data_IF_064641369716
#
_entry.id   IF_064641369716
#
_cell.length_a   1.000
_cell.length_b   1.000
_cell.length_c   1.000
_cell.angle_alpha   90.00
_cell.angle_beta   90.00
_cell.angle_gamma   90.00
#
_symmetry.space_group_name_H-M   'P 1'
#
loop_
_entity.id
_entity.type
_entity.pdbx_description
1 polymer ?
#
# COMPACT_ATOMS: atom_id res chain seq x y z
N UNK A 1 45.87 5.11 -27.80
CA UNK A 1 46.20 4.86 -26.83
C UNK A 1 45.02 3.87 -25.69
N UNK A 2 44.42 3.15 -25.91
CA UNK A 2 43.63 2.41 -25.67
C UNK A 2 44.08 1.59 -24.62
N UNK A 3 43.39 1.44 -23.35
CA UNK A 3 43.48 0.43 -22.01
C UNK A 3 42.14 -0.10 -21.68
N UNK A 4 42.01 -1.34 -22.58
CA UNK A 4 40.68 -1.99 -22.10
C UNK A 4 41.07 -3.07 -21.02
N UNK A 5 40.43 -2.61 -20.11
CA UNK A 5 40.52 -3.56 -18.72
C UNK A 5 39.60 -4.19 -18.50
N UNK A 6 39.60 -5.98 -19.06
CA UNK A 6 38.57 -7.26 -19.02
C UNK A 6 38.77 -7.75 -17.29
N UNK A 7 37.72 -7.22 -16.84
CA UNK A 7 37.60 -8.18 -15.65
C UNK A 7 36.87 -9.19 -15.91
N UNK A 8 37.25 -10.78 -15.63
CA UNK A 8 37.01 -11.64 -15.77
C UNK A 8 36.34 -12.07 -14.03
N UNK A 9 34.88 -12.31 -14.37
CA UNK A 9 34.62 -12.36 -13.40
C UNK A 9 33.86 -14.54 -13.30
N UNK A 10 34.59 -15.29 -12.49
CA UNK A 10 34.21 -16.55 -12.69
C UNK A 10 32.90 -16.94 -11.38
N UNK A 11 32.29 -17.57 -12.34
CA UNK A 11 30.66 -18.08 -11.88
C UNK A 11 30.96 -19.64 -10.67
N UNK A 12 30.82 -19.17 -9.37
CA UNK A 12 30.78 -20.14 -8.59
C UNK A 12 29.50 -20.85 -8.24
N UNK A 13 29.00 -22.27 -8.38
CA UNK A 13 28.11 -23.46 -8.22
C UNK A 13 26.78 -22.93 -7.41
N UNK A 14 26.13 -23.87 -8.42
CA UNK A 14 24.73 -23.78 -7.54
C UNK A 14 24.58 -24.99 -6.63
N UNK A 15 23.89 -24.70 -5.62
CA UNK A 15 23.70 -25.91 -4.45
C UNK A 15 22.37 -26.46 -4.92
N UNK A 16 22.14 -27.59 -5.38
CA UNK A 16 21.17 -28.71 -5.56
C UNK A 16 20.21 -28.70 -3.87
N UNK A 17 19.03 -28.46 -4.38
CA UNK A 17 17.72 -28.44 -2.92
C UNK A 17 17.46 -30.14 -3.26
N UNK A 18 17.34 -30.26 -2.04
CA UNK A 18 16.99 -32.01 -1.86
C UNK A 18 15.25 -32.22 -2.14
N UNK A 19 15.19 -32.34 -2.73
CA UNK A 19 13.58 -33.25 -3.31
C UNK A 19 12.83 -34.34 -2.14
N UNK A 20 12.05 -33.81 -0.74
CA UNK A 20 11.91 -34.65 -0.02
C UNK A 20 10.20 -35.64 -0.57
N UNK A 21 10.30 -36.78 -0.04
CA UNK A 21 9.10 -37.34 -0.82
C UNK A 21 8.56 -37.58 -0.19
N UNK A 22 6.76 -37.97 -1.06
CA UNK A 22 5.97 -37.27 0.30
C UNK A 22 5.87 -38.92 0.62
N UNK A 23 5.22 -38.96 1.97
CA UNK A 23 4.69 -40.53 2.17
C UNK A 23 3.37 -40.47 1.80
N UNK A 24 2.68 -41.68 1.39
CA UNK A 24 1.46 -42.42 1.13
C UNK A 24 0.72 -42.36 1.93
N UNK A 25 -0.16 -41.94 2.49
CA UNK A 25 -1.19 -42.09 3.94
C UNK A 25 -2.13 -43.41 3.70
N UNK A 26 -1.76 -44.22 4.54
CA UNK A 26 -2.53 -45.73 4.75
C UNK A 26 -4.23 -45.61 4.29
N UNK A 27 -4.72 -46.18 3.84
CA UNK A 27 -6.16 -46.20 3.49
C UNK A 27 -7.14 -47.46 5.12
N UNK A 28 -7.75 -46.13 5.62
CA UNK A 28 -8.37 -47.27 7.06
C UNK A 28 -9.54 -47.49 6.51
N UNK A 29 -9.90 -48.68 6.71
CA UNK A 29 -11.00 -49.27 6.36
C UNK A 29 -11.93 -49.08 7.30
N UNK A 30 -13.55 -48.77 6.63
CA UNK A 30 -14.28 -48.74 7.39
C UNK A 30 -14.95 -49.70 7.78
N UNK A 31 -15.12 -49.84 9.45
CA UNK A 31 -15.76 -50.59 10.30
C UNK A 31 -17.30 -49.83 10.50
N UNK A 32 -18.46 -50.87 9.71
CA UNK A 32 -19.84 -50.32 10.18
C UNK A 32 -20.38 -51.47 11.55
N UNK A 33 -20.52 -50.03 12.45
CA UNK A 33 -20.71 -50.63 13.48
C UNK A 33 -22.16 -50.21 13.97
N UNK A 34 -23.51 -50.94 14.00
CA UNK A 34 -24.86 -50.57 14.37
C UNK A 34 -25.05 -49.91 15.14
N UNK A 35 -26.16 -48.37 14.72
CA UNK A 35 -26.48 -47.91 15.74
C UNK A 35 -27.54 -47.95 16.19
N UNK A 36 -27.21 -48.35 17.92
CA UNK A 36 -28.16 -48.32 19.10
C UNK A 36 -28.75 -46.73 19.37
N UNK A 37 -30.30 -46.67 18.88
CA UNK A 37 -30.55 -45.27 19.42
C UNK A 37 -30.60 -45.13 21.19
N UNK A 38 -29.98 -44.16 21.05
CA UNK A 38 -29.59 -43.14 22.40
C UNK A 38 -30.50 -42.61 22.80
N UNK A 39 -31.43 -42.11 23.84
CA UNK A 39 -31.86 -40.81 24.01
C UNK A 39 -31.35 -39.89 23.92
N UNK A 40 -32.27 -38.59 23.55
CA UNK A 40 -31.49 -37.52 23.45
C UNK A 40 -30.94 -36.92 24.59
N UNK A 41 -29.92 -36.77 24.98
CA UNK A 41 -29.16 -35.97 26.12
C UNK A 41 -29.31 -34.74 25.35
N UNK A 42 -29.67 -33.43 25.85
CA UNK A 42 -29.36 -32.42 26.13
C UNK A 42 -27.71 -31.75 25.67
N UNK A 43 -27.06 -31.57 24.91
CA UNK A 43 -25.77 -31.60 24.88
C UNK A 43 -25.86 -30.16 26.38
N UNK A 44 -24.81 -30.55 27.07
CA UNK A 44 -24.29 -29.01 28.15
C UNK A 44 -23.16 -28.98 27.69
N UNK A 45 -23.21 -27.67 26.85
CA UNK A 45 -22.04 -26.88 26.11
C UNK A 45 -21.53 -26.05 27.22
N UNK A 46 -20.48 -26.46 27.81
CA UNK A 46 -19.85 -25.48 28.47
C UNK A 46 -19.08 -24.54 28.00
N UNK A 47 -19.53 -23.39 28.23
CA UNK A 47 -18.99 -22.16 27.51
C UNK A 47 -17.55 -22.25 27.28
N UNK A 48 -17.18 -22.43 25.52
CA UNK A 48 -15.84 -22.00 24.88
C UNK A 48 -15.39 -20.71 25.55
N UNK A 49 -13.79 -21.45 26.41
CA UNK A 49 -13.45 -20.16 27.00
C UNK A 49 -12.53 -20.44 25.72
N UNK A 50 -12.67 -19.01 25.16
CA UNK A 50 -11.85 -18.52 23.83
C UNK A 50 -10.35 -17.37 25.18
N UNK A 51 -9.18 -18.35 24.80
CA UNK A 51 -8.00 -17.72 25.10
C UNK A 51 -7.63 -16.86 24.14
N UNK A 52 -7.47 -16.22 24.94
CA UNK A 52 -6.64 -14.72 23.92
C UNK A 52 -5.75 -15.48 23.14
N UNK A 53 -5.73 -15.04 22.11
CA UNK A 53 -4.52 -15.06 21.18
C UNK A 53 -3.28 -14.53 21.47
N UNK A 54 -1.89 -15.02 21.82
CA UNK A 54 -1.16 -13.68 21.79
C UNK A 54 -0.83 -13.31 20.90
N UNK A 55 0.10 -11.76 20.69
CA UNK A 55 -0.01 -10.65 19.61
C UNK A 55 1.13 -11.75 18.43
N UNK A 56 1.29 -11.44 17.46
CA UNK A 56 2.58 -12.40 16.54
C UNK A 56 3.46 -11.56 17.11
N UNK A 57 4.64 -11.90 16.55
CA UNK A 57 6.14 -11.33 16.97
C UNK A 57 6.52 -10.28 15.68
N UNK A 58 7.29 -8.85 16.26
CA UNK A 58 7.62 -7.81 15.41
C UNK A 58 8.14 -8.01 14.11
N UNK A 59 7.38 -7.99 13.03
CA UNK A 59 7.81 -7.97 11.79
C UNK A 59 9.00 -6.82 11.28
N UNK A 60 10.38 -7.35 10.98
CA UNK A 60 11.07 -6.26 10.23
C UNK A 60 10.98 -6.20 8.69
N UNK A 61 9.95 -4.86 7.94
CA UNK A 61 9.46 -4.69 6.70
C UNK A 61 10.01 -3.34 6.53
N UNK A 62 10.47 -3.48 5.11
CA UNK A 62 11.06 -2.19 3.97
C UNK A 62 9.88 -0.89 4.36
N UNK A 63 10.26 -0.02 4.72
CA UNK A 63 9.94 1.39 5.10
C UNK A 63 9.68 2.52 3.96
N UNK A 64 8.30 1.97 3.02
CA UNK A 64 8.04 2.84 1.87
C UNK A 64 7.37 4.27 2.29
N UNK A 65 7.27 5.35 1.46
CA UNK A 65 6.42 6.56 1.29
C UNK A 65 5.56 6.05 0.27
N UNK A 66 4.35 6.77 -0.15
CA UNK A 66 3.51 6.66 -1.05
C UNK A 66 2.77 8.12 -1.68
N UNK A 67 3.40 8.53 -2.75
CA UNK A 67 2.92 9.57 -2.98
C UNK A 67 1.88 9.58 -4.15
N UNK A 68 1.00 10.69 -3.64
CA UNK A 68 -0.72 10.38 -4.77
C UNK A 68 -0.68 12.16 -5.06
N UNK A 69 -0.85 12.54 -6.24
CA UNK A 69 -1.12 13.43 -6.68
C UNK A 69 -2.22 13.94 -6.56
N UNK A 70 -2.67 15.35 -5.77
CA UNK A 70 -4.11 15.91 -5.10
C UNK A 70 -4.38 16.66 -6.18
N UNK A 71 -3.70 17.71 -6.63
CA UNK A 71 -3.95 18.40 -7.48
C UNK A 71 -2.62 18.61 -8.26
N UNK A 72 -3.02 19.27 -9.86
CA UNK A 72 -1.60 19.24 -10.15
C UNK A 72 -0.47 20.17 -9.88
N UNK A 73 -0.49 20.99 -8.33
CA UNK A 73 0.16 21.54 -7.76
C UNK A 73 0.06 20.97 -6.09
N UNK A 74 -0.51 19.87 -5.91
CA UNK A 74 -0.60 19.36 -4.47
C UNK A 74 -0.45 17.47 -4.50
N UNK A 75 0.09 17.07 -3.78
CA UNK A 75 0.10 15.65 -3.62
C UNK A 75 -0.04 15.28 -1.79
N UNK A 76 -0.36 14.12 -1.60
CA UNK A 76 -0.66 13.68 -0.34
C UNK A 76 0.49 12.60 -0.17
N UNK A 77 1.43 12.38 0.75
CA UNK A 77 2.11 11.32 0.98
C UNK A 77 2.54 11.00 2.59
N UNK A 78 2.24 10.14 2.91
CA UNK A 78 2.33 8.89 3.84
C UNK A 78 2.66 7.84 3.69
N UNK A 79 3.26 7.32 5.28
CA UNK A 79 4.85 5.69 5.37
C UNK A 79 3.62 4.99 5.16
N UNK A 80 4.34 3.77 4.39
CA UNK A 80 3.62 2.53 3.97
C UNK A 80 4.91 1.12 4.15
N UNK A 81 4.59 0.42 5.16
CA UNK A 81 5.15 -0.44 5.75
C UNK A 81 4.44 -1.89 5.16
N UNK A 82 3.34 -1.86 5.22
CA UNK A 82 3.21 -3.05 3.95
C UNK A 82 2.87 -3.14 3.02
N UNK A 83 3.14 -3.20 2.26
CA UNK A 83 3.63 -3.41 0.60
C UNK A 83 4.28 -4.48 0.21
N UNK A 84 4.13 -4.78 -0.64
CA UNK A 84 4.93 -6.66 -1.06
C UNK A 84 4.71 -6.67 -2.45
N UNK A 85 5.02 -7.18 -3.65
CA UNK A 85 4.88 -7.96 -4.77
C UNK A 85 4.04 -9.18 -4.43
N UNK A 86 3.09 -9.62 -5.33
CA UNK A 86 2.46 -10.87 -5.25
C UNK A 86 2.66 -11.29 -6.73
N UNK A 87 3.17 -10.44 -7.46
CA UNK A 87 3.38 -11.26 -9.05
C UNK A 87 4.85 -10.58 -9.31
N UNK A 88 6.08 -11.63 -9.72
CA UNK A 88 7.15 -10.88 -10.61
C UNK A 88 6.68 -10.82 -12.08
N UNK A 89 5.94 -12.03 -12.80
CA UNK A 89 5.23 -12.26 -13.96
C UNK A 89 4.71 -11.17 -14.33
N UNK A 90 4.74 -10.25 -15.73
CA UNK A 90 4.02 -9.51 -16.49
C UNK A 90 1.95 -10.02 -15.93
N UNK A 91 1.31 -9.07 -15.45
CA UNK A 91 1.38 -7.97 -15.26
C UNK A 91 2.07 -8.03 -13.36
N UNK A 92 2.91 -7.01 -13.86
CA UNK A 92 3.59 -7.34 -12.37
C UNK A 92 2.90 -6.57 -11.05
N UNK A 93 2.41 -7.42 -9.84
CA UNK A 93 1.35 -6.85 -8.83
C UNK A 93 2.41 -6.65 -8.03
N UNK A 94 1.80 -5.58 -7.12
CA UNK A 94 1.73 -5.00 -5.47
C UNK A 94 0.61 -5.33 -4.64
N UNK A 95 0.65 -5.25 -3.26
CA UNK A 95 -0.69 -5.53 -2.64
C UNK A 95 0.38 -4.05 -1.91
N UNK A 96 -0.91 -2.97 -1.56
CA UNK A 96 -0.42 -2.49 -0.30
C UNK A 96 -1.61 -1.84 0.37
N UNK A 97 -1.35 -1.56 1.62
CA UNK A 97 -2.35 -1.75 2.72
C UNK A 97 -2.29 -0.28 2.90
N UNK A 98 -3.52 0.31 2.81
CA UNK A 98 -3.71 1.61 3.11
C UNK A 98 -4.76 2.16 4.39
N UNK A 99 -4.16 3.06 5.21
CA UNK A 99 -5.28 3.28 6.42
C UNK A 99 -6.69 4.08 5.93
N UNK A 100 -7.84 3.38 6.52
CA UNK A 100 -9.09 4.01 5.29
C UNK A 100 -9.28 5.71 6.23
N UNK A 101 -8.45 6.05 6.92
CA UNK A 101 -8.70 7.17 7.77
C UNK A 101 -7.50 8.08 6.86
N UNK A 102 -6.83 7.94 6.18
CA UNK A 102 -5.48 8.68 5.86
C UNK A 102 -6.09 9.68 4.54
N UNK A 103 -5.02 10.63 4.36
CA UNK A 103 -5.69 11.73 3.23
C UNK A 103 -5.24 11.00 1.87
N UNK A 104 -4.15 10.31 2.02
CA UNK A 104 -3.63 9.44 0.91
C UNK A 104 -4.35 8.13 0.37
N UNK A 105 -5.06 7.70 1.23
CA UNK A 105 -6.07 6.28 0.76
C UNK A 105 -7.44 7.24 0.18
N UNK A 106 -7.42 8.22 0.73
CA UNK A 106 -8.47 8.85 -0.04
C UNK A 106 -8.49 9.58 -1.42
N UNK A 107 -7.16 9.97 -1.39
CA UNK A 107 -6.35 10.26 -2.52
C UNK A 107 -6.21 9.92 -4.11
N UNK A 108 -5.74 8.26 -3.43
CA UNK A 108 -5.03 7.09 -4.08
C UNK A 108 -6.67 6.43 -4.49
N UNK A 109 -7.03 6.28 -3.95
CA UNK A 109 -8.45 5.20 -4.29
C UNK A 109 -9.99 6.11 -4.80
N UNK A 110 -9.64 7.35 -5.03
CA UNK A 110 -10.88 8.43 -5.21
C UNK A 110 -11.93 8.34 -4.01
N UNK A 111 -11.99 8.23 -3.04
CA UNK A 111 -12.90 7.92 -1.59
C UNK A 111 -12.80 9.27 -1.36
N UNK A 112 -14.01 9.92 -1.39
CA UNK A 112 -14.25 11.61 -0.64
C UNK A 112 -14.25 11.99 0.54
N UNK A 113 -14.30 10.93 1.68
CA UNK A 113 -14.21 10.40 2.83
C UNK A 113 -13.45 9.86 3.82
N UNK A 114 -12.69 10.25 4.77
CA UNK A 114 -11.71 9.08 5.45
C UNK A 114 -12.58 7.84 6.49
N UNK A 115 -12.49 7.17 6.59
CA UNK A 115 -13.43 6.11 6.70
C UNK A 115 -14.71 5.68 5.89
N UNK A 116 -15.06 6.34 4.80
CA UNK A 116 -16.08 5.76 4.03
C UNK A 116 -15.52 4.41 3.31
N UNK A 117 -16.61 3.57 3.38
CA UNK A 117 -16.35 2.16 2.38
C UNK A 117 -16.08 2.25 0.94
N UNK A 118 -14.90 2.12 0.70
CA UNK A 118 -14.56 1.78 -1.29
C UNK A 118 -16.21 1.14 -1.91
N UNK A 119 -16.05 1.83 -2.77
CA UNK A 119 -17.24 1.33 -3.62
C UNK A 119 -16.53 1.26 -5.21
N UNK A 120 -15.96 0.07 -5.66
CA UNK A 120 -15.61 -0.28 -6.72
C UNK A 120 -16.72 -0.17 -8.35
N UNK A 121 -17.71 -0.06 -7.35
CA UNK A 121 -18.87 0.53 -9.21
C UNK A 121 -18.68 1.69 -9.58
N UNK A 122 -18.27 2.92 -8.92
CA UNK A 122 -17.75 4.14 -9.39
C UNK A 122 -17.04 4.25 -10.54
N UNK A 123 -15.65 3.37 -10.33
CA UNK A 123 -14.50 3.36 -11.16
C UNK A 123 -14.46 3.16 -12.59
N UNK A 124 -15.51 1.73 -12.67
CA UNK A 124 -16.01 1.46 -14.44
C UNK A 124 -16.56 2.33 -14.98
N UNK A 125 -17.18 3.34 -14.49
CA UNK A 125 -18.63 4.01 -14.99
C UNK A 125 -18.28 5.29 -15.89
N UNK A 126 -16.74 5.65 -16.17
CA UNK A 126 -16.22 7.12 -16.35
C UNK A 126 -15.95 7.33 -17.49
N UNK A 127 -16.37 6.09 -18.50
CA UNK A 127 -16.02 6.25 -19.80
C UNK A 127 -17.22 6.20 -21.06
N UNK A 128 -18.41 6.03 -20.16
CA UNK A 128 -19.47 6.24 -21.18
C UNK A 128 -20.28 7.40 -20.47
N UNK A 129 -20.04 8.24 -20.46
CA UNK A 129 -21.51 9.15 -20.74
C UNK A 129 -21.33 10.48 -21.73
N UNK A 130 -21.32 10.18 -23.00
CA UNK A 130 -22.17 10.95 -24.20
C UNK A 130 -23.58 10.73 -24.32
N UNK A 131 -24.80 11.10 -23.66
CA UNK A 131 -25.96 11.52 -24.82
C UNK A 131 -26.63 10.47 -23.66
N UNK A 132 -28.08 11.11 -23.09
CA UNK A 132 -29.31 10.40 -22.41
C UNK A 132 -29.93 11.62 -21.85
N UNK A 133 -30.24 12.66 -21.77
CA UNK A 133 -31.29 13.23 -20.71
C UNK A 133 -32.33 12.22 -20.75
N UNK A 134 -32.57 11.30 -19.61
CA UNK A 134 -33.80 10.79 -19.30
C UNK A 134 -34.40 11.16 -18.14
N UNK A 135 -35.31 12.28 -17.80
CA UNK A 135 -36.14 12.49 -16.66
C UNK A 135 -36.63 11.25 -16.17
N UNK A 136 -36.41 10.34 -14.85
CA UNK A 136 -37.20 9.42 -14.50
C UNK A 136 -36.72 9.62 -12.53
N UNK A 137 -38.07 9.80 -12.51
CA UNK A 137 -37.93 9.86 -10.65
C UNK A 137 -37.78 8.31 -10.19
N UNK A 138 -37.29 8.18 -9.55
CA UNK A 138 -37.07 6.91 -8.82
C UNK A 138 -36.76 6.46 -7.25
N UNK A 139 -37.43 6.41 -6.54
CA UNK A 139 -37.75 6.32 -4.82
C UNK A 139 -36.60 4.94 -4.53
N UNK A 140 -35.69 5.89 -3.49
CA UNK A 140 -34.78 4.72 -2.98
C UNK A 140 -35.36 4.80 -2.10
N UNK A 141 -35.42 3.20 -1.71
CA UNK A 141 -35.51 2.58 -0.05
C UNK A 141 -34.21 2.88 1.10
N UNK A 142 -34.19 3.40 2.19
CA UNK A 142 -33.47 3.08 3.04
C UNK A 142 -33.32 2.24 3.65
N UNK A 143 -32.13 1.61 4.01
CA UNK A 143 -31.82 0.28 4.86
C UNK A 143 -31.34 0.94 5.85
N UNK A 144 -31.68 1.46 7.34
CA UNK A 144 -31.00 1.71 8.43
C UNK A 144 -30.69 0.03 9.32
N UNK A 145 -29.65 0.01 9.58
CA UNK A 145 -29.21 -1.19 10.27
C UNK A 145 -28.05 -0.35 11.47
N UNK A 146 -28.71 0.16 12.85
CA UNK A 146 -28.36 0.25 13.80
C UNK A 146 -28.11 -0.98 14.51
N UNK A 147 -26.32 -0.97 14.45
CA UNK A 147 -25.64 -1.82 15.14
C UNK A 147 -24.77 -1.38 16.66
N UNK A 148 -25.22 -1.38 17.87
CA UNK A 148 -24.99 -0.44 18.78
C UNK A 148 -23.77 -1.62 19.72
N UNK A 149 -22.60 -1.07 20.36
CA UNK A 149 -22.06 -2.07 21.48
C UNK A 149 -20.45 -2.75 21.26
N UNK A 150 -19.77 -1.62 20.77
CA UNK A 150 -18.34 -2.37 21.44
C UNK A 150 -17.91 -1.08 21.70
N UNK A 151 -17.47 -0.99 22.99
CA UNK A 151 -16.85 0.15 23.60
C UNK A 151 -15.08 -0.36 23.71
N UNK A 152 -14.12 0.35 23.65
CA UNK A 152 -12.74 -0.62 24.05
C UNK A 152 -11.55 -0.20 23.15
N UNK A 153 -11.98 0.45 21.41
CA UNK A 153 -10.86 0.98 20.96
C UNK A 153 -10.47 2.62 20.82
N UNK A 154 -9.14 3.06 21.17
CA UNK A 154 -8.63 4.18 20.86
C UNK A 154 -8.98 4.84 20.59
N UNK A 155 -10.30 5.73 20.39
CA UNK A 155 -10.77 6.81 19.48
C UNK A 155 -10.44 7.53 19.29
N UNK A 156 -10.01 7.81 17.84
CA UNK A 156 -9.39 9.35 17.17
C UNK A 156 -11.42 9.52 16.72
N UNK A 157 -12.38 10.14 17.34
CA UNK A 157 -12.87 10.95 16.52
C UNK A 157 -12.17 12.01 15.63
N UNK A 158 -12.28 11.53 14.41
CA UNK A 158 -12.89 12.76 13.79
C UNK A 158 -13.80 13.26 13.46
N UNK A 159 -13.63 14.95 14.36
CA UNK A 159 -14.43 15.79 14.12
C UNK A 159 -15.03 15.94 12.96
N UNK A 160 -16.50 15.54 12.68
CA UNK A 160 -17.15 15.96 11.29
C UNK A 160 -16.95 17.55 11.41
N UNK A 161 -16.19 17.87 9.83
CA UNK A 161 -16.01 19.13 9.70
C UNK A 161 -16.96 19.14 8.49
N UNK A 162 -18.14 19.93 9.23
CA UNK A 162 -19.50 20.03 8.12
C UNK A 162 -18.87 21.71 7.31
N UNK A 163 -17.98 21.30 6.40
CA UNK A 163 -18.28 22.04 5.54
C UNK A 163 -16.80 21.90 4.60
N UNK A 164 -16.60 20.32 4.00
CA UNK A 164 -16.12 19.80 2.73
C UNK A 164 -16.80 19.85 1.68
N UNK A 165 -16.81 20.98 1.07
CA UNK A 165 -17.58 20.71 -0.39
C UNK A 165 -17.00 19.75 -1.31
N UNK A 166 -18.00 19.49 -1.70
CA UNK A 166 -18.22 17.52 -1.98
C UNK A 166 -17.25 17.87 -3.58
N UNK A 167 -16.58 17.83 -3.76
CA UNK A 167 -15.56 17.73 -4.60
C UNK A 167 -15.16 15.82 -4.55
N UNK A 168 -16.29 15.39 -6.11
CA UNK A 168 -16.57 14.22 -6.11
C UNK A 168 -15.23 13.65 -6.50
N UNK A 169 -14.23 13.00 -5.44
CA UNK A 169 -13.24 12.20 -5.09
C UNK A 169 -12.48 11.71 -6.84
N UNK A 170 -11.54 12.82 -6.59
CA UNK A 170 -10.74 12.85 -8.52
C UNK A 170 -9.64 11.90 -8.41
N UNK A 171 -9.78 10.45 -7.14
CA UNK A 171 -8.76 9.72 -7.43
C UNK A 171 -8.36 9.30 -8.60
N UNK A 172 -7.08 9.73 -9.10
CA UNK A 172 -6.44 8.58 -10.19
C UNK A 172 -6.41 7.45 -10.29
N UNK A 173 -6.03 6.75 -9.26
CA UNK A 173 -5.74 5.17 -8.66
C UNK A 173 -4.23 5.32 -9.50
N UNK A 174 -3.26 6.28 -9.19
CA UNK A 174 -2.29 6.04 -10.22
C UNK A 174 -1.42 7.12 -8.62
N UNK A 175 -0.31 6.62 -8.26
CA UNK A 175 0.72 6.98 -7.22
C UNK A 175 2.39 6.16 -7.48
N UNK A 176 2.86 6.80 -6.46
CA UNK A 176 4.93 6.49 -6.42
C UNK A 176 4.90 5.96 -4.78
N UNK A 177 5.16 4.79 -4.69
CA UNK A 177 5.67 4.07 -3.61
C UNK A 177 7.54 4.24 -3.66
N UNK A 178 8.20 4.82 -2.80
CA UNK A 178 9.22 5.20 -2.80
C UNK A 178 9.92 4.39 -1.35
N UNK A 179 10.95 3.83 -1.70
CA UNK A 179 11.54 2.97 -0.85
C UNK A 179 12.67 3.52 -0.08
N UNK A 180 12.75 4.29 1.45
CA UNK A 180 13.59 5.56 1.69
C UNK A 180 14.21 4.43 2.46
N UNK A 181 15.29 5.28 2.34
CA UNK A 181 16.91 4.66 2.98
C UNK A 181 17.21 5.18 4.34
N UNK A 182 18.09 4.49 5.00
CA UNK A 182 18.27 4.85 6.47
C UNK A 182 18.30 6.64 7.05
N UNK A 183 18.57 7.06 6.41
CA UNK A 183 18.91 8.56 6.05
C UNK A 183 17.69 9.71 6.47
N UNK A 184 16.91 8.58 5.97
CA UNK A 184 15.26 9.78 6.10
C UNK A 184 14.54 9.22 7.18
N UNK A 185 15.30 8.13 7.82
CA UNK A 185 13.91 7.99 9.43
C UNK A 185 13.45 8.67 9.95
N UNK A 186 13.88 10.16 9.52
CA UNK A 186 13.37 10.94 10.53
C UNK A 186 12.00 11.84 9.78
N UNK A 187 11.79 11.25 9.03
CA UNK A 187 10.64 11.64 7.69
C UNK A 187 9.68 10.38 8.39
N UNK A 188 9.63 9.56 8.57
CA UNK A 188 8.75 8.77 9.84
C UNK A 188 8.03 9.22 10.21
N UNK A 189 8.24 9.65 11.44
CA UNK A 189 7.23 10.80 12.22
C UNK A 189 6.30 11.89 11.17
N UNK A 190 7.09 12.81 10.42
CA UNK A 190 6.14 13.55 9.85
C UNK A 190 5.66 13.00 8.94
N UNK A 191 5.41 12.18 8.29
CA UNK A 191 4.74 10.97 7.25
C UNK A 191 4.06 10.15 7.44
N UNK A 192 4.33 9.57 8.92
CA UNK A 192 3.15 8.40 9.13
C UNK A 192 2.08 9.12 10.54
N UNK A 193 2.42 10.40 11.24
CA UNK A 193 1.92 10.23 12.35
C UNK A 193 0.32 11.96 11.86
N UNK A 194 0.46 12.20 11.08
CA UNK A 194 -0.13 12.88 10.63
C UNK A 194 -0.97 12.84 9.75
N UNK A 195 -2.10 12.88 9.57
CA UNK A 195 -3.53 12.38 8.31
C UNK A 195 -3.26 13.05 6.98
N UNK A 196 -2.76 14.26 7.19
CA UNK A 196 -2.61 14.88 5.97
C UNK A 196 -4.04 16.53 5.69
N UNK A 197 -5.17 15.81 6.64
CA UNK A 197 -6.28 16.67 6.90
C UNK A 197 -6.15 18.01 7.32
N UNK A 198 -5.13 18.01 8.46
CA UNK A 198 -4.54 19.27 9.17
C UNK A 198 -4.04 20.21 8.18
N UNK A 199 -4.95 21.32 7.32
CA UNK A 199 -4.51 22.89 7.02
C UNK A 199 -3.35 23.26 7.64
N UNK A 200 -3.28 23.35 8.88
CA UNK A 200 -2.22 24.15 10.06
C UNK A 200 -0.98 23.74 9.58
N UNK A 201 -1.12 22.04 9.02
CA UNK A 201 0.25 21.43 9.31
C UNK A 201 0.89 21.02 8.03
N UNK A 202 1.86 21.53 7.16
CA UNK A 202 2.40 21.00 6.01
C UNK A 202 3.86 20.09 5.93
N UNK A 203 3.15 18.72 5.53
CA UNK A 203 4.16 17.79 5.82
C UNK A 203 5.22 17.94 4.76
N UNK A 204 4.99 18.95 3.74
CA UNK A 204 6.28 19.15 2.87
C UNK A 204 7.13 19.99 3.47
N UNK A 205 7.06 21.05 4.59
CA UNK A 205 7.58 21.78 4.58
C UNK A 205 8.40 21.27 5.95
N UNK A 206 7.83 20.45 6.84
CA UNK A 206 8.34 20.37 8.02
C UNK A 206 9.49 19.21 7.28
N UNK A 207 8.89 18.47 6.34
CA UNK A 207 9.77 17.42 5.82
C UNK A 207 11.09 17.64 4.77
N UNK A 208 11.05 19.00 3.89
CA UNK A 208 12.52 20.19 3.87
C UNK A 208 12.88 20.48 4.99
N UNK A 209 12.38 20.87 6.15
CA UNK A 209 13.29 21.29 7.49
C UNK A 209 13.88 20.09 7.87
N UNK A 210 13.69 18.71 8.05
CA UNK A 210 14.25 17.79 8.76
C UNK A 210 15.46 17.53 7.68
N UNK A 211 15.20 17.22 6.59
CA UNK A 211 16.42 16.79 5.51
C UNK A 211 17.18 17.83 5.27
N UNK A 212 17.01 19.05 5.88
CA UNK A 212 18.48 20.01 5.16
C UNK A 212 18.13 20.64 3.98
N UNK A 213 17.20 19.98 3.12
CA UNK A 213 16.85 20.29 1.58
C UNK A 213 15.96 21.56 1.77
N UNK A 214 17.18 22.31 0.77
CA UNK A 214 16.21 23.93 0.50
C UNK A 214 15.39 23.92 -0.10
N UNK A 215 15.10 22.51 -0.98
CA UNK A 215 14.09 22.48 -2.39
C UNK A 215 12.81 21.04 -1.69
N UNK A 216 13.08 20.30 -0.48
CA UNK A 216 12.07 19.72 -0.18
C UNK A 216 11.54 18.69 -0.99
N UNK A 217 9.93 18.50 -0.97
CA UNK A 217 10.11 17.62 -2.05
C UNK A 217 9.42 17.80 -3.76
N UNK A 218 10.28 17.08 -4.54
CA UNK A 218 10.36 17.71 -5.58
C UNK A 218 9.46 16.89 -6.91
N UNK A 219 8.73 18.49 -7.56
CA UNK A 219 7.62 17.88 -8.67
C UNK A 219 8.63 16.81 -9.74
N UNK A 220 7.76 15.81 -10.34
CA UNK A 220 8.21 15.20 -11.39
C UNK A 220 7.21 14.53 -12.69
N UNK A 221 7.48 14.18 -13.78
CA UNK A 221 6.48 13.76 -14.42
C UNK A 221 6.43 12.19 -13.81
N UNK A 222 4.78 11.53 -14.07
CA UNK A 222 5.03 10.13 -14.22
C UNK A 222 5.77 9.44 -15.40
N UNK A 223 5.75 8.11 -15.75
CA UNK A 223 6.55 7.33 -16.21
C UNK A 223 5.77 7.83 -17.82
N UNK A 224 6.08 7.06 -18.90
CA UNK A 224 5.72 6.89 -19.63
C UNK A 224 3.86 6.16 -19.89
N UNK A 225 3.96 5.47 -19.01
CA UNK A 225 2.87 4.42 -19.28
C UNK A 225 1.40 5.59 -18.23
N UNK A 226 2.14 6.53 -17.22
CA UNK A 226 0.54 7.13 -16.54
C UNK A 226 0.21 8.05 -17.67
N UNK A 227 -1.03 8.30 -17.07
CA UNK A 227 -1.89 9.41 -17.48
C UNK A 227 -1.23 10.97 -18.30
N UNK A 228 -1.31 11.40 -19.10
CA UNK A 228 -0.11 12.58 -19.45
C UNK A 228 -0.87 13.77 -18.70
N UNK A 229 0.16 14.32 -18.20
CA UNK A 229 -0.23 15.77 -17.35
C UNK A 229 -0.23 15.68 -16.01
N UNK A 230 -0.04 14.15 -15.09
CA UNK A 230 0.09 13.96 -13.82
C UNK A 230 1.54 14.41 -13.67
N UNK A 231 1.58 14.95 -12.71
CA UNK A 231 2.95 15.29 -12.01
C UNK A 231 2.48 14.71 -10.61
N UNK A 232 3.95 14.44 -10.08
CA UNK A 232 4.19 13.32 -8.64
C UNK A 232 4.87 14.47 -7.56
N UNK A 233 4.75 14.87 -6.53
CA UNK A 233 5.70 15.07 -5.62
C UNK A 233 6.12 14.05 -4.89
N UNK A 234 7.89 13.59 -5.20
CA UNK A 234 8.57 13.10 -4.68
C UNK A 234 9.67 12.73 -3.71
N UNK A 235 9.90 12.09 -2.60
CA UNK A 235 11.38 12.49 -1.56
C UNK A 235 12.25 12.38 -2.79
N UNK A 236 13.73 13.18 -2.80
CA UNK A 236 15.09 12.61 -3.57
C UNK A 236 15.65 11.95 -3.00
N UNK A 237 16.21 10.82 -3.23
CA UNK A 237 17.58 10.18 -2.73
C UNK A 237 16.37 8.18 -2.08
N UNK A 238 15.72 8.35 -2.34
CA UNK A 238 15.14 7.17 -2.10
C UNK A 238 15.40 5.95 -3.44
N UNK A 239 16.23 4.66 -2.06
CA UNK A 239 16.57 3.40 -2.44
C UNK A 239 15.96 3.17 -4.35
N UNK A 240 14.62 3.29 -4.11
CA UNK A 240 13.93 2.99 -5.71
C UNK A 240 12.83 3.79 -5.66
N UNK A 241 11.96 3.76 -6.66
CA UNK A 241 10.69 4.52 -6.85
C UNK A 241 9.72 3.24 -8.03
N UNK A 242 8.76 3.45 -7.02
CA UNK A 242 7.78 1.85 -7.83
C UNK A 242 6.54 3.20 -8.53
N UNK A 243 6.27 3.22 -9.95
CA UNK A 243 4.93 3.95 -10.22
C UNK A 243 3.52 2.73 -10.03
N UNK A 244 2.50 3.05 -9.23
CA UNK A 244 1.12 2.17 -9.36
C UNK A 244 0.29 2.77 -9.99
N UNK A 245 -0.38 1.21 -10.42
CA UNK A 245 -1.79 1.81 -11.03
C UNK A 245 -2.54 0.58 -10.50
N UNK A 246 -3.47 1.26 -9.79
CA UNK A 246 -4.72 0.36 -8.74
C UNK A 246 -5.68 -0.22 -9.90
N UNK A 247 -5.69 -1.50 -9.76
CA UNK A 247 -6.45 -2.57 -10.05
C UNK A 247 -7.52 -3.12 -9.11
N UNK A 248 -7.54 -3.19 -7.78
CA UNK A 248 -8.75 -4.01 -7.43
C UNK A 248 -8.30 -3.41 -6.00
N UNK A 249 -9.21 -3.33 -5.16
CA UNK A 249 -9.21 -3.04 -3.64
C UNK A 249 -9.89 -4.16 -2.56
N UNK A 250 -9.31 -4.54 -1.60
CA UNK A 250 -10.22 -5.46 -0.93
C UNK A 250 -9.95 -5.19 0.78
N UNK A 251 -11.48 -5.21 1.17
CA UNK A 251 -11.34 -4.65 2.74
C UNK A 251 -10.43 -5.60 3.92
N UNK A 252 -9.35 -4.80 4.46
CA UNK A 252 -8.70 -5.76 5.40
C UNK A 252 -8.80 -4.84 6.84
N UNK A 253 -9.86 -4.98 7.01
CA UNK A 253 -10.85 -4.12 8.25
C UNK A 253 -10.35 -2.61 8.73
N UNK A 254 -9.37 -2.33 9.62
CA UNK A 254 -8.87 -1.05 9.38
C UNK A 254 -8.50 -0.57 8.35
N UNK A 255 -7.86 -1.42 7.28
CA UNK A 255 -7.15 -0.80 6.14
C UNK A 255 -7.79 -1.63 4.85
N UNK A 256 -7.67 -0.69 4.35
CA UNK A 256 -7.82 -1.15 2.51
C UNK A 256 -6.77 -1.57 2.16
N UNK A 257 -6.47 -3.41 1.25
CA UNK A 257 -5.47 -3.41 0.73
C UNK A 257 -5.80 -3.38 -1.25
N UNK A 258 -4.79 -2.69 -1.74
CA UNK A 258 -4.87 -2.50 -3.15
C UNK A 258 -4.08 -3.05 -3.70
N UNK A 259 -4.59 -3.77 -4.77
CA UNK A 259 -4.01 -4.32 -5.86
C UNK A 259 -3.71 -3.51 -6.77
N UNK A 260 -2.36 -3.52 -7.11
CA UNK A 260 -1.31 -2.61 -7.75
C UNK A 260 -0.78 -3.33 -9.03
N UNK A 261 -1.26 -2.56 -10.73
CA UNK A 261 -0.30 -3.05 -11.06
C UNK A 261 1.12 -2.05 -11.43
N UNK A 262 2.28 -2.71 -11.42
CA UNK A 262 3.55 -2.07 -11.35
C UNK A 262 3.39 -1.26 -12.97
N UNK A 263 3.09 -0.02 -13.21
CA UNK A 263 3.35 0.47 -14.45
C UNK A 263 4.74 1.65 -14.44
N UNK A 264 5.48 2.00 -13.94
CA UNK A 264 7.01 1.99 -13.69
C UNK A 264 8.07 1.65 -12.94
N UNK A 265 9.54 1.87 -13.19
CA UNK A 265 10.30 1.72 -12.12
C UNK A 265 11.13 2.75 -12.54
N UNK A 266 11.95 3.67 -11.38
CA UNK A 266 12.67 4.54 -11.30
C UNK A 266 13.74 4.66 -10.08
N UNK A 267 14.94 5.18 -10.37
CA UNK A 267 15.91 5.60 -9.45
C UNK A 267 16.03 6.96 -9.54
N UNK A 268 16.65 7.52 -8.65
CA UNK A 268 17.58 8.84 -8.53
C UNK A 268 18.45 8.95 -9.19
N UNK A 269 18.54 10.66 -10.24
CA UNK A 269 19.37 10.88 -10.79
C UNK A 269 19.48 12.09 -10.23
N UNK A 270 20.66 12.19 -9.70
CA UNK A 270 21.16 13.15 -8.55
C UNK A 270 21.84 14.48 -10.28
N UNK A 271 22.18 14.13 -11.23
CA UNK A 271 22.58 15.13 -12.20
C UNK A 271 21.37 15.68 -12.59
N UNK A 272 20.20 15.11 -12.87
CA UNK A 272 18.91 15.43 -12.87
C UNK A 272 17.87 16.14 -12.21
N UNK A 273 17.97 16.18 -10.59
CA UNK A 273 17.63 15.95 -9.65
C UNK A 273 16.36 15.62 -9.41
N UNK A 274 16.56 14.53 -10.74
CA UNK A 274 14.74 13.56 -10.68
C UNK A 274 14.72 12.47 -10.73
N UNK A 275 13.79 12.21 -10.82
CA UNK A 275 13.10 10.06 -11.03
C UNK A 275 13.73 9.72 -12.32
N UNK A 276 14.68 8.96 -12.85
CA UNK A 276 15.26 7.98 -14.05
C UNK A 276 14.40 7.02 -14.28
N UNK A 277 13.03 7.08 -15.19
CA UNK A 277 12.37 6.00 -14.86
C UNK A 277 13.38 4.76 -15.97
N UNK A 278 13.41 3.72 -15.49
CA UNK A 278 14.01 2.76 -16.08
C UNK A 278 13.13 2.22 -17.71
N UNK A 279 13.92 1.77 -18.40
CA UNK A 279 13.53 0.79 -19.55
C UNK A 279 13.14 -0.32 -18.82
N UNK A 280 12.85 -1.82 -19.95
CA UNK A 280 12.54 -3.32 -19.51
C UNK A 280 13.77 -3.58 -19.45
N UNK A 281 14.74 -3.35 -20.28
CA UNK A 281 16.42 -3.81 -20.18
C UNK A 281 17.17 -3.61 -19.01
N UNK A 282 16.97 -2.25 -18.61
CA UNK A 282 17.96 -1.35 -18.07
C UNK A 282 17.29 -1.86 -16.28
N UNK A 283 15.87 -2.37 -16.60
CA UNK A 283 15.43 -2.77 -15.14
C UNK A 283 15.60 -4.64 -14.63
N UNK A 284 16.85 -5.07 -15.68
CA UNK A 284 17.07 -6.23 -15.42
C UNK A 284 18.42 -6.45 -14.96
N UNK A 285 19.06 -5.44 -15.53
CA UNK A 285 21.11 -4.99 -15.16
C UNK A 285 20.22 -4.55 -13.95
N UNK A 286 20.18 -4.10 -13.26
CA UNK A 286 19.54 -3.91 -11.94
C UNK A 286 20.49 -4.03 -10.71
N UNK A 287 21.28 -4.23 -10.04
CA UNK A 287 21.81 -4.42 -9.04
C UNK A 287 21.27 -4.55 -7.89
N UNK A 288 21.23 -5.87 -7.16
CA UNK A 288 19.89 -6.56 -6.21
C UNK A 288 20.47 -4.95 -5.22
N UNK A 289 19.25 -4.26 -4.96
CA UNK A 289 19.39 -3.65 -3.55
C UNK A 289 20.53 -4.30 -2.31
N UNK A 290 21.64 -3.17 -1.85
CA UNK A 290 21.76 -4.17 -0.79
C UNK A 290 20.49 -3.30 0.64
N UNK A 291 20.79 -4.66 1.40
CA UNK A 291 19.70 -4.56 2.52
C UNK A 291 20.02 -3.01 3.46
N UNK A 292 21.49 -3.06 3.47
CA UNK A 292 22.19 -1.80 4.44
C UNK A 292 21.51 -0.49 3.38
N UNK A 293 21.23 -0.57 2.40
CA UNK A 293 20.68 1.12 1.55
C UNK A 293 18.84 1.31 1.91
N UNK A 294 18.18 -0.22 2.53
CA UNK A 294 17.08 0.21 2.63
C UNK A 294 16.76 0.41 4.09
N UNK A 295 15.65 1.43 4.24
CA UNK A 295 15.21 1.41 5.88
C UNK A 295 14.31 0.95 5.91
N UNK A 296 14.46 -0.20 7.03
CA UNK A 296 13.83 -1.44 7.48
C UNK A 296 12.79 -0.76 8.82
N UNK A 297 11.54 -1.44 9.07
CA UNK A 297 10.79 -1.14 10.57
C UNK A 297 11.85 -1.64 11.53
N UNK A 298 12.44 -2.93 11.85
CA UNK A 298 13.30 -3.41 12.73
C UNK A 298 14.16 -1.84 13.56
N UNK A 299 15.13 -1.38 12.36
CA UNK A 299 15.79 -0.33 12.75
C UNK A 299 15.25 0.99 13.27
N UNK A 300 13.69 1.26 12.76
CA UNK A 300 13.28 2.48 13.42
C UNK A 300 12.39 2.15 15.46
N UNK A 301 12.09 0.92 15.25
CA UNK A 301 11.55 -0.21 16.75
C UNK A 301 13.33 0.54 17.38
N UNK A 302 14.05 -0.35 17.09
CA UNK A 302 15.91 0.24 18.08
C UNK A 302 16.04 1.26 18.04
N UNK A 303 15.92 2.73 17.20
CA UNK A 303 15.91 3.55 17.42
C UNK A 303 14.67 4.38 18.01
N UNK A 304 13.56 4.20 18.38
CA UNK A 304 12.49 4.05 19.50
C UNK A 304 11.50 5.69 18.33
N UNK A 305 11.98 4.81 17.26
CA UNK A 305 10.81 6.23 16.73
C UNK A 305 9.89 5.77 16.12
N UNK A 306 9.39 4.56 16.34
CA UNK A 306 8.15 3.58 16.07
C UNK A 306 7.91 2.48 17.29
#
# INVERSE_FOLDING_TARGET
>A
MLSFLLILITSTTLNAFDTQAFHTRPSHAFHSSALRASKPQTPQHSPIQFTPVPPPPPLSMPVWSLSCPLSPTSSAMSIVTFATPISVSSPKLWAVSLYKTSQTRCTFLGVANPGEEYNDIASTSSSVMNSARHTGNGMRRRWDVTLAGAEGAVGWRARRLDSFSQSRGTGHGVGILQLLTPKQSKLVPILGKKTGWDTSYSKKDECSREMGLDQGWISIPGSVNSPKGLTFDVLPNCASYIQLKLKRVTDGGDHDVAICEVIGTGVWDDKKESVHWLTESESRDQIELDSSSVLYSGLLREEGII
#
